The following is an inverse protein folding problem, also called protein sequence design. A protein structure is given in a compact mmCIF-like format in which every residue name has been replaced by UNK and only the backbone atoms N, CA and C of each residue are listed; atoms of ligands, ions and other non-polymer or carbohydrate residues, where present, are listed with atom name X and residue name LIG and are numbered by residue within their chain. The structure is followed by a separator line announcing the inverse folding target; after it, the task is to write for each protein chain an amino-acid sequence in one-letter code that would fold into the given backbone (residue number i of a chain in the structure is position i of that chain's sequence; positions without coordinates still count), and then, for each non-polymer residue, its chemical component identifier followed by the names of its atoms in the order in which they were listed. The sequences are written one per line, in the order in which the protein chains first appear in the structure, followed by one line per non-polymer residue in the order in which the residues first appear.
data_IF_598129883400
#
_entry.id   IF_598129883400
#
_cell.length_a   1.000
_cell.length_b   1.000
_cell.length_c   1.000
_cell.angle_alpha   90.00
_cell.angle_beta   90.00
_cell.angle_gamma   90.00
#
_symmetry.space_group_name_H-M   'P 1'
#
loop_
_entity.id
_entity.type
_entity.pdbx_description
1 polymer ?
#
# COMPACT_ATOMS: atom_id res chain seq x y z
N UNK A 1 7.27 -13.42 11.86
CA UNK A 1 8.30 -13.18 11.19
C UNK A 1 9.13 -12.19 12.07
N UNK A 2 8.64 -11.52 13.09
CA UNK A 2 8.95 -10.20 14.37
C UNK A 2 9.03 -10.84 15.28
N UNK A 3 8.71 -11.85 15.56
CA UNK A 3 8.55 -12.56 17.67
C UNK A 3 10.13 -12.52 17.93
N UNK A 4 11.35 -12.73 17.47
CA UNK A 4 12.16 -13.40 18.29
C UNK A 4 12.70 -11.49 18.53
N UNK A 5 12.98 -11.36 19.67
CA UNK A 5 13.23 -9.86 20.33
C UNK A 5 14.84 -9.74 19.62
N UNK A 6 15.67 -10.96 19.92
CA UNK A 6 17.12 -10.50 20.17
C UNK A 6 17.41 -10.69 18.94
N UNK A 7 16.82 -11.21 17.78
CA UNK A 7 17.17 -11.68 16.02
C UNK A 7 16.82 -9.91 15.23
N UNK A 8 15.32 -9.51 15.97
CA UNK A 8 15.06 -8.37 15.30
C UNK A 8 15.80 -6.99 15.93
N UNK A 9 16.81 -7.03 16.92
CA UNK A 9 17.67 -5.93 16.92
C UNK A 9 19.02 -5.78 16.00
N UNK A 10 18.97 -7.03 15.29
CA UNK A 10 19.99 -7.02 14.24
C UNK A 10 19.85 -6.72 12.98
N UNK A 11 18.65 -6.83 12.68
CA UNK A 11 17.92 -6.27 11.10
C UNK A 11 17.52 -5.36 10.74
N UNK A 12 18.27 -4.87 9.84
CA UNK A 12 18.59 -3.68 9.31
C UNK A 12 16.63 -3.01 9.12
N UNK A 13 16.00 -3.59 8.73
CA UNK A 13 14.33 -3.26 8.87
C UNK A 13 14.09 -3.16 9.67
N UNK A 14 14.04 -4.15 10.55
CA UNK A 14 13.69 -3.27 12.13
C UNK A 14 13.76 -2.76 12.72
N UNK A 15 15.26 -2.01 12.77
CA UNK A 15 15.83 -0.49 13.32
C UNK A 15 15.53 0.48 12.46
N UNK A 16 15.19 0.32 11.17
CA UNK A 16 14.71 1.15 10.45
C UNK A 16 13.72 2.04 10.33
N UNK A 17 12.18 0.61 10.42
CA UNK A 17 10.96 0.78 10.09
C UNK A 17 10.10 0.59 11.56
N UNK A 18 10.56 0.43 12.47
CA UNK A 18 9.66 -0.60 13.89
C UNK A 18 10.55 -0.44 15.10
N UNK A 19 11.55 0.30 15.12
CA UNK A 19 12.31 -0.02 16.61
C UNK A 19 11.77 1.37 17.38
N UNK A 20 10.74 0.97 18.25
CA UNK A 20 9.81 1.91 19.27
C UNK A 20 8.96 2.41 18.81
N UNK A 21 8.24 1.03 18.34
CA UNK A 21 6.99 1.41 17.66
C UNK A 21 5.96 -0.24 18.04
N UNK A 22 5.07 0.06 19.11
CA UNK A 22 4.05 -0.73 19.16
C UNK A 22 3.18 -1.09 18.25
N UNK A 23 2.51 -2.18 17.80
CA UNK A 23 2.09 -2.56 17.00
C UNK A 23 0.71 -3.59 17.67
N UNK A 24 -0.68 -3.34 17.90
CA UNK A 24 -1.43 -4.20 18.07
C UNK A 24 -1.86 -5.06 16.51
N UNK A 25 -2.13 -6.29 17.14
CA UNK A 25 -2.61 -6.93 15.50
C UNK A 25 -3.67 -7.55 15.40
N UNK A 26 -4.63 -7.51 14.57
CA UNK A 26 -5.41 -8.32 14.24
C UNK A 26 -6.21 -9.04 12.75
N UNK A 27 -6.70 -9.59 12.68
CA UNK A 27 -7.43 -9.73 11.64
C UNK A 27 -8.15 -9.35 10.60
N UNK A 28 -9.02 -7.94 11.33
CA UNK A 28 -9.57 -6.90 10.97
C UNK A 28 -8.03 -6.00 11.02
N UNK A 29 -7.93 -5.80 9.95
CA UNK A 29 -6.70 -5.02 9.53
C UNK A 29 -6.78 -4.28 8.37
N UNK A 30 -7.76 -4.39 7.13
CA UNK A 30 -7.69 -3.55 6.15
C UNK A 30 -8.29 -2.15 6.14
N UNK A 31 -7.21 -1.53 6.32
CA UNK A 31 -7.06 0.28 7.09
C UNK A 31 -6.29 0.88 5.82
N UNK A 32 -6.49 1.80 5.90
CA UNK A 32 -5.97 2.90 5.35
C UNK A 32 -5.94 4.69 6.12
N UNK A 33 -4.78 5.35 6.01
CA UNK A 33 -4.69 6.24 7.02
C UNK A 33 -4.73 7.49 5.55
N UNK A 34 -5.49 8.94 6.39
CA UNK A 34 -5.33 9.87 5.31
C UNK A 34 -5.05 11.08 6.03
N UNK A 35 -3.91 11.57 5.74
CA UNK A 35 -3.04 12.83 6.27
C UNK A 35 -3.43 14.49 5.34
N UNK A 36 -4.22 14.59 5.92
CA UNK A 36 -3.93 16.16 5.22
C UNK A 36 -3.37 17.34 6.23
N UNK A 37 -3.31 18.27 5.02
CA UNK A 37 -3.16 19.22 6.21
C UNK A 37 -4.22 20.13 6.85
N UNK A 38 -3.35 20.84 7.68
CA UNK A 38 -5.11 20.96 9.32
C UNK A 38 -5.78 22.29 8.69
N UNK A 39 -5.17 22.55 7.24
CA UNK A 39 -6.45 23.77 7.18
C UNK A 39 -6.77 23.25 5.83
N UNK A 40 -6.71 22.10 5.54
CA UNK A 40 -7.55 21.64 4.09
C UNK A 40 -8.78 21.45 4.35
N UNK A 41 -9.80 22.03 2.91
CA UNK A 41 -11.31 21.85 3.00
C UNK A 41 -11.67 21.05 1.82
N UNK A 42 -13.00 20.56 1.89
CA UNK A 42 -13.42 20.20 0.32
C UNK A 42 -13.56 21.36 -0.44
N UNK A 43 -12.63 20.99 -1.65
CA UNK A 43 -12.75 21.90 -3.13
C UNK A 43 -11.24 22.34 -3.24
N UNK A 44 -10.23 22.62 -2.24
CA UNK A 44 -9.01 22.78 -2.45
C UNK A 44 -8.07 21.83 -3.10
N UNK A 45 -9.01 20.90 -3.40
CA UNK A 45 -8.19 19.98 -4.93
C UNK A 45 -6.49 20.34 -4.87
N UNK A 46 -5.94 19.42 -3.72
CA UNK A 46 -4.85 19.53 -3.32
C UNK A 46 -4.19 18.12 -4.01
N UNK A 47 -2.77 18.11 -4.12
CA UNK A 47 -2.34 16.77 -4.80
C UNK A 47 -2.29 15.39 -4.10
N UNK A 48 -2.39 13.99 -4.53
CA UNK A 48 -2.58 13.08 -3.45
C UNK A 48 -1.88 12.11 -4.04
N UNK A 49 -1.02 11.61 -2.76
CA UNK A 49 -0.48 10.60 -2.40
C UNK A 49 -0.37 9.21 -2.28
N UNK A 50 -0.84 8.50 -2.12
CA UNK A 50 -1.31 7.19 -1.99
C UNK A 50 0.09 6.06 -1.86
N UNK A 51 0.69 5.50 -0.39
CA UNK A 51 1.79 4.73 -0.35
C UNK A 51 1.85 3.42 -0.17
N UNK A 52 1.97 2.49 -0.87
CA UNK A 52 1.91 1.33 -0.58
C UNK A 52 3.41 0.39 -0.61
N UNK A 53 2.99 -0.15 0.89
CA UNK A 53 4.46 -0.42 1.76
C UNK A 53 5.16 -1.54 1.19
N UNK A 54 6.54 -1.61 1.15
CA UNK A 54 6.81 -2.97 0.75
C UNK A 54 7.02 -3.97 2.43
N UNK A 55 7.97 -5.02 2.02
CA UNK A 55 8.26 -6.35 2.76
C UNK A 55 8.20 -6.93 2.28
N UNK A 56 8.48 -7.09 1.02
CA UNK A 56 8.74 -8.80 0.43
C UNK A 56 6.91 -9.90 0.36
N UNK A 57 6.28 -9.10 0.23
CA UNK A 57 4.56 -9.39 0.37
C UNK A 57 4.57 -10.34 2.03
N UNK A 58 5.55 -10.09 2.65
CA UNK A 58 5.05 -10.99 3.63
C UNK A 58 5.26 -10.31 4.97
N UNK A 59 5.53 -9.31 5.08
CA UNK A 59 5.47 -8.17 6.27
C UNK A 59 5.50 -7.05 5.41
N UNK A 60 5.49 -5.95 7.08
CA UNK A 60 4.93 -4.44 6.52
C UNK A 60 3.46 -3.91 7.20
N UNK A 61 3.44 -2.63 7.02
CA UNK A 61 1.79 -2.27 7.55
C UNK A 61 2.11 -0.23 6.99
N UNK A 62 0.78 0.11 6.52
CA UNK A 62 0.99 1.50 6.84
C UNK A 62 0.95 2.57 8.07
N UNK A 63 1.49 1.68 8.61
CA UNK A 63 1.95 2.23 10.01
C UNK A 63 3.69 2.47 10.00
N UNK A 64 4.44 2.35 9.61
CA UNK A 64 5.77 2.44 9.14
C UNK A 64 6.32 3.83 9.32
N UNK A 65 7.26 4.30 10.53
CA UNK A 65 7.56 5.48 10.44
C UNK A 65 8.29 6.14 9.26
N UNK A 66 8.30 5.42 8.29
CA UNK A 66 9.15 6.16 7.28
C UNK A 66 8.04 6.90 6.53
N UNK A 67 6.65 6.63 6.82
CA UNK A 67 5.40 6.48 5.81
C UNK A 67 4.37 7.58 6.25
N UNK A 68 4.65 7.41 7.91
CA UNK A 68 3.80 7.95 8.71
C UNK A 68 3.50 8.83 8.85
N UNK A 69 2.60 10.13 8.97
CA UNK A 69 2.33 11.73 9.15
C UNK A 69 2.73 12.43 8.55
N UNK A 70 3.33 13.71 9.20
CA UNK A 70 3.07 15.10 8.67
C UNK A 70 3.67 15.72 7.64
N UNK A 71 4.79 14.71 7.13
CA UNK A 71 5.86 15.21 6.01
C UNK A 71 4.96 15.46 4.54
N UNK A 72 3.98 15.02 4.28
CA UNK A 72 3.49 15.05 3.17
C UNK A 72 2.28 16.39 3.05
N UNK A 73 1.52 16.55 4.34
CA UNK A 73 0.51 17.45 5.05
C UNK A 73 1.28 18.93 4.83
N UNK A 74 2.21 18.90 5.49
CA UNK A 74 3.63 20.20 5.83
C UNK A 74 3.92 21.14 4.07
N UNK A 75 3.88 19.81 2.94
CA UNK A 75 4.21 20.19 1.75
C UNK A 75 2.84 20.19 1.09
N UNK A 76 1.36 20.84 1.44
CA UNK A 76 0.11 20.81 0.75
C UNK A 76 -0.18 19.62 0.13
N UNK A 77 0.32 18.69 0.56
CA UNK A 77 -0.16 16.96 -0.36
C UNK A 77 -1.17 16.09 0.84
N UNK A 78 -2.31 15.83 0.44
CA UNK A 78 -2.49 14.78 0.89
C UNK A 78 -1.89 13.40 0.91
N UNK A 79 -1.58 12.44 2.07
CA UNK A 79 -0.65 11.61 2.14
C UNK A 79 -1.88 10.51 2.39
N UNK A 80 -1.52 9.54 1.61
CA UNK A 80 -2.48 8.19 2.11
C UNK A 80 -1.68 7.07 2.23
N UNK A 81 -1.94 6.20 3.70
CA UNK A 81 -1.17 4.69 3.50
C UNK A 81 -2.51 3.57 3.58
N UNK A 82 -2.09 2.33 3.22
CA UNK A 82 -2.81 1.69 3.54
C UNK A 82 -2.39 0.11 3.69
N UNK A 83 -3.06 -0.82 4.44
CA UNK A 83 -2.13 -1.84 4.44
C UNK A 83 -3.33 -3.02 3.54
N UNK A 84 -2.49 -3.93 3.12
CA UNK A 84 -2.90 -5.19 2.14
C UNK A 84 -2.69 -6.62 2.69
N UNK A 85 -3.42 -7.24 2.79
CA UNK A 85 -3.09 -8.96 2.78
C UNK A 85 -1.70 -9.40 2.51
N UNK A 86 -1.06 -9.97 3.15
CA UNK A 86 0.13 -10.51 2.46
C UNK A 86 0.21 -11.79 2.97
N UNK A 87 1.64 -12.57 2.66
CA UNK A 87 1.88 -13.80 2.75
C UNK A 87 0.60 -14.92 1.93
N UNK A 88 0.64 -15.95 2.81
CA UNK A 88 -0.58 -16.84 2.16
C UNK A 88 -1.73 -16.48 1.70
N UNK A 89 -2.23 -15.32 3.17
CA UNK A 89 -3.32 -14.86 2.89
C UNK A 89 -3.74 -13.61 1.90
N UNK A 90 -2.64 -13.14 1.72
CA UNK A 90 -2.61 -12.28 0.74
C UNK A 90 -2.60 -12.51 -0.93
N UNK A 91 -1.76 -13.92 -1.07
CA UNK A 91 -0.78 -14.54 -2.34
C UNK A 91 -1.14 -15.55 -2.36
N UNK A 92 -1.87 -16.65 -1.88
CA UNK A 92 -2.10 -18.11 -1.77
C UNK A 92 -3.07 -18.50 -3.27
N UNK A 93 -2.53 -19.18 -4.35
CA UNK A 93 -3.11 -19.94 -5.34
C UNK A 93 -4.04 -21.01 -5.47
N UNK A 94 -4.99 -20.75 -4.68
CA UNK A 94 -5.63 -22.57 -4.23
C UNK A 94 -7.02 -22.67 -5.11
N UNK A 95 -6.51 -24.35 -5.86
CA UNK A 95 -7.84 -24.07 -6.48
C UNK A 95 -9.15 -24.42 -5.52
N UNK A 96 -9.49 -24.61 -4.54
CA UNK A 96 -11.01 -24.62 -3.42
C UNK A 96 -10.97 -22.89 -3.44
N UNK A 97 -10.08 -21.78 -3.47
CA UNK A 97 -10.58 -20.37 -3.37
C UNK A 97 -10.76 -20.33 -4.86
N UNK A 98 -10.24 -20.79 -6.00
CA UNK A 98 -10.85 -20.36 -7.02
C UNK A 98 -12.08 -21.25 -7.83
N UNK A 99 -12.33 -22.17 -7.46
CA UNK A 99 -13.83 -22.90 -6.65
C UNK A 99 -15.07 -21.84 -6.16
N UNK A 100 -14.52 -21.39 -5.26
CA UNK A 100 -15.39 -20.05 -4.44
C UNK A 100 -15.58 -18.95 -5.08
N UNK A 101 -14.88 -18.36 -5.37
CA UNK A 101 -14.45 -16.88 -6.12
C UNK A 101 -14.37 -16.72 -7.56
N UNK A 102 -14.20 -17.91 -8.54
CA UNK A 102 -13.91 -17.80 -9.86
C UNK A 102 -12.59 -17.47 -9.82
N UNK A 103 -11.86 -16.93 -9.12
CA UNK A 103 -10.17 -16.86 -9.37
C UNK A 103 -9.42 -17.09 -8.14
N UNK A 104 -8.26 -16.70 -8.01
CA UNK A 104 -7.54 -17.23 -6.84
C UNK A 104 -5.94 -16.39 -7.35
N UNK A 105 -5.25 -16.23 -6.00
CA UNK A 105 -4.12 -15.34 -5.85
C UNK A 105 -4.64 -13.78 -5.85
N UNK A 106 -3.67 -12.85 -5.80
CA UNK A 106 -3.19 -11.82 -5.59
C UNK A 106 -4.43 -10.88 -5.07
N UNK A 107 -5.19 -11.73 -4.16
CA UNK A 107 -6.02 -10.96 -3.30
C UNK A 107 -5.62 -9.39 -2.35
N UNK A 108 -3.99 -9.58 -2.20
CA UNK A 108 -3.23 -8.76 -1.60
C UNK A 108 -3.07 -7.39 -2.79
N UNK A 109 -3.03 -7.66 -4.22
CA UNK A 109 -3.17 -6.55 -5.01
C UNK A 109 -4.56 -5.62 -5.16
N UNK A 110 -5.71 -7.30 -5.04
CA UNK A 110 -7.37 -6.36 -5.28
C UNK A 110 -7.40 -5.71 -4.21
N UNK A 111 -6.67 -5.79 -2.38
CA UNK A 111 -6.67 -5.20 -1.23
C UNK A 111 -6.20 -3.88 -1.49
N UNK A 112 -5.04 -3.27 -2.63
CA UNK A 112 -4.51 -2.10 -3.17
C UNK A 112 -5.25 -1.33 -3.49
N UNK A 113 -6.34 -2.02 -4.90
CA UNK A 113 -6.89 -1.91 -6.02
C UNK A 113 -8.23 -0.95 -5.31
N UNK A 114 -9.23 -1.76 -4.31
CA UNK A 114 -10.30 -1.29 -3.31
C UNK A 114 -9.99 0.08 -2.55
N UNK A 115 -8.35 -0.12 -2.24
CA UNK A 115 -7.96 1.01 -1.46
C UNK A 115 -7.63 2.38 -2.20
N UNK A 116 -7.21 1.97 -3.46
CA UNK A 116 -6.91 3.15 -4.21
C UNK A 116 -8.40 3.69 -5.14
N UNK A 117 -9.33 2.76 -5.38
CA UNK A 117 -10.41 2.97 -5.85
C UNK A 117 -11.58 4.28 -4.80
N UNK A 118 -11.40 3.61 -3.61
CA UNK A 118 -12.09 4.53 -2.48
C UNK A 118 -11.18 5.52 -2.51
N UNK A 119 -9.87 5.49 -2.47
CA UNK A 119 -9.47 7.47 -2.05
C UNK A 119 -9.96 7.92 -3.89
N UNK A 120 -9.86 7.49 -4.58
CA UNK A 120 -10.87 8.35 -6.06
C UNK A 120 -11.78 8.71 -5.38
N UNK A 121 -13.03 8.30 -4.96
CA UNK A 121 -14.04 8.36 -4.68
C UNK A 121 -14.29 9.35 -3.70
N UNK A 122 -13.61 9.10 -2.46
CA UNK A 122 -13.66 9.99 -1.30
C UNK A 122 -13.00 11.23 -1.23
N UNK A 123 -11.78 11.03 -1.83
CA UNK A 123 -10.85 11.95 -1.36
C UNK A 123 -11.31 13.90 -1.39
N UNK A 124 -12.13 14.01 -2.16
CA UNK A 124 -12.80 15.26 -2.28
C UNK A 124 -13.29 15.73 -1.27
N UNK A 125 -13.82 14.83 -0.18
CA UNK A 125 -14.13 15.35 0.98
C UNK A 125 -13.12 15.75 1.80
N UNK A 126 -11.95 15.65 1.73
CA UNK A 126 -10.65 16.03 2.43
C UNK A 126 -9.51 16.74 1.99
N UNK A 127 -10.31 17.60 0.84
CA UNK A 127 -9.94 18.56 0.34
C UNK A 127 -8.71 18.24 -1.28
N UNK A 128 -8.44 16.42 -1.35
CA UNK A 128 -8.01 16.38 -2.31
C UNK A 128 -8.51 16.34 -3.65
N UNK A 129 -7.58 16.53 -4.36
CA UNK A 129 -8.14 16.81 -6.18
C UNK A 129 -7.89 14.93 -6.55
N UNK A 130 -9.42 14.40 -6.74
CA UNK A 130 -9.23 12.92 -7.49
C UNK A 130 -9.09 12.97 -8.92
N UNK A 131 -8.84 13.74 -9.27
CA UNK A 131 -7.63 13.70 -11.26
C UNK A 131 -6.36 13.83 -10.61
N UNK A 132 -5.80 13.49 -9.81
CA UNK A 132 -4.14 14.56 -9.25
C UNK A 132 -3.89 13.29 -8.60
N UNK A 133 -3.81 12.39 -8.25
CA UNK A 133 -3.47 11.11 -7.53
C UNK A 133 -1.87 9.77 -8.27
N UNK A 134 -1.29 10.49 -7.21
CA UNK A 134 -0.27 9.55 -7.68
C UNK A 134 0.34 8.42 -6.63
N UNK A 135 0.22 7.24 -7.58
CA UNK A 135 0.69 5.90 -6.44
C UNK A 135 1.84 6.14 -6.27
N UNK A 136 2.51 5.63 -5.40
CA UNK A 136 4.11 5.54 -4.76
C UNK A 136 4.25 4.24 -4.02
N UNK A 137 5.46 3.00 -4.35
CA UNK A 137 5.83 2.21 -3.44
C UNK A 137 7.34 2.07 -3.54
N UNK A 138 7.66 0.61 -2.15
CA UNK A 138 9.21 1.04 -2.34
C UNK A 138 9.25 -0.53 -2.17
N UNK A 139 10.24 -1.38 -3.05
CA UNK A 139 10.19 -2.83 -3.09
C UNK A 139 9.24 -3.44 -3.61
N UNK A 140 8.51 -4.72 -2.65
CA UNK A 140 7.50 -5.03 -3.04
C UNK A 140 6.35 -4.14 -3.30
N UNK A 141 6.18 -3.31 -3.16
CA UNK A 141 5.39 -2.10 -2.70
C UNK A 141 5.40 -1.15 -4.45
N UNK A 142 6.39 -1.37 -4.44
CA UNK A 142 7.02 -0.67 -6.17
C UNK A 142 6.66 -1.50 -7.21
N UNK A 143 6.50 -2.92 -6.92
CA UNK A 143 6.20 -3.97 -7.62
C UNK A 143 4.71 -4.14 -7.60
N UNK A 144 4.33 -3.61 -6.59
CA UNK A 144 2.53 -3.56 -6.60
C UNK A 144 2.03 -2.12 -7.87
N UNK A 145 2.76 -1.07 -7.38
CA UNK A 145 2.55 -0.06 -8.35
C UNK A 145 2.76 0.01 -9.53
N UNK A 146 3.75 -1.55 -10.16
CA UNK A 146 4.32 -1.47 -11.82
C UNK A 146 2.60 -2.44 -12.12
N UNK A 147 2.64 -3.29 -11.45
CA UNK A 147 1.06 -4.16 -11.68
C UNK A 147 -0.15 -3.20 -11.82
N UNK A 148 -0.24 -2.43 -10.79
CA UNK A 148 -1.27 -1.01 -11.16
C UNK A 148 -1.02 -0.84 -12.21
N UNK A 149 0.12 -0.10 -12.51
CA UNK A 149 0.28 0.55 -13.98
C UNK A 149 -0.47 -0.28 -15.28
N UNK A 150 -0.25 -1.93 -14.78
CA UNK A 150 0.07 -2.88 -16.27
C UNK A 150 -1.76 -3.52 -16.08
N UNK A 151 -2.61 -3.07 -15.22
CA UNK A 151 -3.98 -4.10 -14.60
C UNK A 151 -4.71 -2.50 -15.48
N UNK A 152 -5.50 -3.77 -16.45
CA UNK A 152 -6.88 -2.72 -16.90
C UNK A 152 -8.28 -2.03 -15.94
N UNK A 153 -7.87 -2.96 -14.88
CA UNK A 153 -8.60 -2.86 -13.36
C UNK A 153 -8.51 -1.34 -12.76
N UNK A 154 -7.23 -0.78 -12.96
CA UNK A 154 -6.79 0.26 -12.11
C UNK A 154 -6.89 1.75 -13.50
N UNK A 155 -7.32 1.50 -14.71
CA UNK A 155 -7.39 2.26 -15.50
C UNK A 155 -8.21 3.58 -14.69
N UNK A 156 -7.67 4.85 -15.23
CA UNK A 156 -8.21 5.74 -14.55
C UNK A 156 -8.47 6.16 -12.81
N UNK A 157 -7.60 5.86 -12.05
CA UNK A 157 -7.74 5.84 -10.54
C UNK A 157 -6.47 6.42 -10.35
N UNK A 158 -5.55 6.73 -11.11
CA UNK A 158 -4.77 7.11 -10.94
C UNK A 158 -3.34 8.07 -12.36
N UNK A 159 -3.18 9.25 -12.02
CA UNK A 159 -2.56 10.10 -13.06
C UNK A 159 -0.60 9.86 -13.03
N UNK A 160 -0.32 9.97 -12.16
CA UNK A 160 0.97 9.35 -11.64
C UNK A 160 1.42 7.95 -10.97
N UNK A 161 2.68 7.53 -11.05
CA UNK A 161 3.32 6.33 -10.52
C UNK A 161 4.94 6.69 -10.02
N UNK A 162 5.31 6.14 -8.86
CA UNK A 162 6.65 6.24 -8.49
C UNK A 162 7.13 4.72 -7.92
N UNK A 163 7.89 4.53 -8.40
CA UNK A 163 8.61 2.87 -7.94
C UNK A 163 9.85 2.84 -7.20
N UNK A 164 9.97 2.77 -6.16
CA UNK A 164 11.13 2.90 -5.62
C UNK A 164 12.33 1.71 -5.41
N UNK A 165 12.93 1.12 -5.64
CA UNK A 165 13.87 -0.46 -5.34
C UNK A 165 13.08 -1.16 -5.64
N UNK A 166 12.09 -1.66 -6.72
CA UNK A 166 11.18 -2.42 -6.93
C UNK A 166 11.08 -1.97 -8.70
N UNK A 167 10.01 -3.18 -9.20
CA UNK A 167 9.49 -3.34 -10.48
C UNK A 167 10.64 -3.85 -11.50
N UNK A 168 10.27 -3.89 -12.56
CA UNK A 168 10.82 -4.70 -13.73
C UNK A 168 10.53 -6.01 -14.22
N UNK A 169 10.84 -6.53 -15.13
CA UNK A 169 10.45 -7.86 -15.17
C UNK A 169 10.79 -9.02 -14.38
N UNK A 170 10.12 -9.47 -13.28
CA UNK A 170 10.71 -10.46 -12.18
C UNK A 170 9.89 -11.92 -12.46
N UNK A 171 10.49 -12.80 -12.44
CA UNK A 171 9.96 -14.35 -12.29
C UNK A 171 9.12 -14.49 -10.93
N UNK A 172 9.55 -13.46 -10.16
CA UNK A 172 9.32 -13.93 -8.91
C UNK A 172 7.73 -13.67 -8.80
N UNK A 173 7.01 -13.10 -9.26
CA UNK A 173 5.68 -12.47 -9.68
C UNK A 173 4.87 -13.55 -10.42
N UNK A 174 5.72 -14.22 -11.40
CA UNK A 174 5.30 -15.29 -12.60
C UNK A 174 4.34 -16.21 -11.18
N UNK A 175 3.09 -16.30 -11.48
CA UNK A 175 2.25 -17.87 -11.05
C UNK A 175 2.96 -19.12 -11.42
N UNK A 176 3.11 -19.81 -10.76
CA UNK A 176 2.99 -21.09 -10.77
C UNK A 176 2.39 -21.85 -11.62
N UNK A 177 2.72 -22.72 -12.40
CA UNK A 177 1.86 -23.18 -13.33
C UNK A 177 0.73 -24.06 -12.76
#
# INVERSE_FOLDING_TARGET
FYNEEENLKKIFYYNEFRKGATYTYSEDCLFLNVFTPDTATAGDNLPVLIYIHGGGFTGGCGHEKHFDGPVWPAKGIIGVTLNYRLGPLGFACLPQLKEEAGYTGNYGLFDQLTAIQWVRDNIAAFGGDPDNITIMGQSAGAMSVQQHCLSPLSEGLFQRAVMSSGGGISKILSAAP
#
